data_IF_880275872003
#
_entry.id   IF_880275872003
#
_cell.length_a   1.000
_cell.length_b   1.000
_cell.length_c   1.000
_cell.angle_alpha   90.00
_cell.angle_beta   90.00
_cell.angle_gamma   90.00
#
_symmetry.space_group_name_H-M   'P 1'
#
loop_
_entity.id
_entity.type
_entity.pdbx_description
1 polymer ?
#
# COMPACT_ATOMS: atom_id res chain seq x y z
N UNK A 1 9.04 -10.84 1.14
CA UNK A 1 9.03 -11.16 2.98
C UNK A 1 10.75 -10.39 3.21
N UNK A 2 10.58 -10.03 4.75
CA UNK A 2 11.93 -9.38 5.42
C UNK A 2 12.85 -10.93 5.86
N UNK A 3 13.79 -10.73 6.16
CA UNK A 3 14.49 -11.73 6.81
C UNK A 3 14.09 -13.06 8.05
N UNK A 4 14.17 -11.50 9.17
CA UNK A 4 13.51 -12.23 10.10
C UNK A 4 12.28 -12.82 9.77
N UNK A 5 11.31 -12.25 9.34
CA UNK A 5 10.23 -13.24 9.15
C UNK A 5 10.46 -14.40 8.25
N UNK A 6 11.07 -14.63 7.44
CA UNK A 6 11.78 -15.75 6.53
C UNK A 6 12.05 -16.45 7.56
N UNK A 7 13.26 -16.68 8.38
CA UNK A 7 13.86 -17.20 9.62
C UNK A 7 12.91 -17.66 10.61
N UNK A 8 12.06 -16.54 10.76
CA UNK A 8 10.94 -17.48 11.64
C UNK A 8 10.15 -18.34 11.28
N UNK A 9 9.49 -17.91 10.10
CA UNK A 9 8.30 -19.13 9.23
C UNK A 9 9.44 -20.26 9.13
N UNK A 10 10.62 -20.13 8.29
CA UNK A 10 11.09 -21.49 8.18
C UNK A 10 11.40 -22.27 9.26
N UNK A 11 11.95 -21.63 10.36
CA UNK A 11 12.48 -22.80 11.66
C UNK A 11 11.07 -23.07 12.47
N UNK A 12 10.01 -22.12 12.62
CA UNK A 12 8.62 -22.68 13.05
C UNK A 12 7.96 -23.59 12.06
N UNK A 13 7.90 -23.91 10.78
CA UNK A 13 7.73 -24.81 10.47
C UNK A 13 8.31 -25.95 10.17
N UNK A 14 9.97 -25.81 10.03
CA UNK A 14 10.70 -27.31 10.36
C UNK A 14 10.81 -27.64 11.55
N UNK A 15 10.56 -27.05 12.97
CA UNK A 15 10.46 -27.22 14.04
C UNK A 15 9.69 -28.41 14.41
N UNK A 16 8.22 -27.59 14.07
CA UNK A 16 6.82 -28.56 13.84
C UNK A 16 6.54 -30.10 13.35
N UNK A 17 7.72 -30.44 12.38
CA UNK A 17 8.15 -31.33 11.76
C UNK A 17 8.72 -32.13 12.85
N UNK A 18 9.92 -31.13 13.20
CA UNK A 18 11.12 -32.25 14.06
C UNK A 18 10.14 -32.62 15.32
N UNK A 19 9.23 -31.83 15.91
CA UNK A 19 8.64 -32.21 17.12
C UNK A 19 7.75 -33.25 17.06
N UNK A 20 7.28 -33.63 15.35
CA UNK A 20 6.01 -34.74 14.95
C UNK A 20 7.45 -36.07 14.46
N UNK A 21 8.32 -35.87 14.34
CA UNK A 21 9.32 -37.15 13.66
C UNK A 21 10.14 -37.58 14.76
N UNK A 22 10.01 -36.95 16.25
CA UNK A 22 10.58 -37.08 17.45
C UNK A 22 12.12 -36.89 17.06
N UNK A 23 12.53 -36.43 15.85
CA UNK A 23 14.29 -36.09 15.52
C UNK A 23 14.81 -34.70 15.70
N UNK A 24 14.98 -34.44 17.31
CA UNK A 24 15.43 -33.40 17.68
C UNK A 24 16.26 -34.28 19.07
N UNK A 25 17.68 -34.17 18.64
CA UNK A 25 18.31 -34.23 19.95
C UNK A 25 18.77 -33.41 20.75
N UNK A 26 18.01 -31.84 20.56
CA UNK A 26 18.60 -30.74 21.31
C UNK A 26 17.76 -30.81 22.79
N UNK A 27 18.62 -30.03 23.69
CA UNK A 27 17.87 -29.51 25.19
C UNK A 27 17.00 -28.70 24.97
N UNK A 28 16.02 -28.57 25.30
CA UNK A 28 14.35 -27.49 24.92
C UNK A 28 15.07 -26.16 25.19
N UNK A 29 15.99 -25.56 26.20
CA UNK A 29 17.24 -23.95 26.35
C UNK A 29 17.06 -23.71 24.70
N UNK A 30 17.80 -24.59 24.13
CA UNK A 30 18.17 -24.11 23.08
C UNK A 30 17.56 -23.32 21.71
N UNK A 31 15.94 -23.99 21.82
CA UNK A 31 15.39 -23.53 20.09
C UNK A 31 14.32 -22.81 20.88
N UNK A 32 13.96 -22.66 22.57
CA UNK A 32 13.10 -21.55 23.03
C UNK A 32 14.34 -20.16 22.99
N UNK A 33 15.70 -19.97 23.37
CA UNK A 33 16.63 -19.20 23.31
C UNK A 33 16.56 -18.50 22.04
N UNK A 34 16.58 -19.77 20.80
CA UNK A 34 16.58 -19.20 19.30
C UNK A 34 15.45 -18.43 18.82
N UNK A 35 14.33 -18.96 19.39
CA UNK A 35 12.85 -18.21 18.86
C UNK A 35 12.75 -17.29 19.66
N UNK A 36 12.68 -16.54 20.97
CA UNK A 36 13.47 -15.64 21.60
C UNK A 36 14.22 -14.27 21.11
N UNK A 37 15.24 -15.05 20.46
CA UNK A 37 16.58 -13.84 20.17
C UNK A 37 15.89 -13.65 18.49
N UNK A 38 15.63 -14.78 18.06
CA UNK A 38 15.11 -14.32 16.50
C UNK A 38 13.68 -13.11 16.43
N UNK A 39 12.93 -13.46 17.12
CA UNK A 39 11.55 -12.96 17.80
C UNK A 39 11.64 -11.24 18.08
N UNK A 40 12.85 -11.59 19.07
CA UNK A 40 13.36 -10.33 19.30
C UNK A 40 13.73 -9.33 18.52
N UNK A 41 14.93 -9.77 17.37
CA UNK A 41 15.84 -9.25 16.34
C UNK A 41 14.65 -8.48 15.65
N UNK A 42 13.45 -9.25 14.88
CA UNK A 42 12.29 -8.98 14.25
C UNK A 42 11.69 -7.61 14.55
N UNK A 43 11.37 -7.72 16.02
CA UNK A 43 10.76 -6.56 16.69
C UNK A 43 11.41 -5.29 16.63
N UNK A 44 12.64 -5.60 16.67
CA UNK A 44 13.72 -4.29 17.21
C UNK A 44 14.30 -4.05 15.62
N UNK A 45 14.39 -4.64 14.64
CA UNK A 45 15.16 -4.48 13.72
C UNK A 45 13.80 -4.37 12.38
N UNK A 46 13.14 -4.92 12.27
CA UNK A 46 12.24 -5.19 11.51
C UNK A 46 11.09 -4.46 11.32
N UNK A 47 10.53 -4.31 13.32
CA UNK A 47 9.15 -4.29 13.62
C UNK A 47 7.82 -4.67 14.18
N UNK A 48 7.28 -4.64 14.27
CA UNK A 48 5.71 -5.54 14.40
C UNK A 48 4.82 -5.77 13.01
N UNK A 49 4.74 -6.69 12.33
CA UNK A 49 3.50 -6.63 11.28
C UNK A 49 2.25 -7.69 11.79
N UNK A 50 0.98 -6.87 11.74
CA UNK A 50 0.17 -8.33 11.86
C UNK A 50 -0.19 -9.42 10.88
N UNK A 51 0.58 -9.26 10.08
CA UNK A 51 0.66 -10.53 8.94
C UNK A 51 1.36 -11.56 9.56
N UNK A 52 2.16 -11.71 10.38
CA UNK A 52 3.21 -12.50 11.17
C UNK A 52 2.46 -12.71 12.41
N UNK A 53 1.06 -12.54 12.88
CA UNK A 53 0.42 -12.90 13.73
C UNK A 53 -0.10 -14.52 13.83
N UNK A 54 0.08 -15.07 13.39
CA UNK A 54 -0.46 -17.00 12.81
C UNK A 54 1.17 -17.12 12.86
N UNK A 55 2.27 -16.49 12.70
CA UNK A 55 3.58 -17.33 12.85
C UNK A 55 3.79 -17.08 14.52
N UNK A 56 3.48 -15.92 15.36
CA UNK A 56 3.46 -15.68 16.15
C UNK A 56 2.83 -16.66 17.28
N UNK A 57 1.77 -16.45 16.81
CA UNK A 57 0.85 -18.07 17.64
C UNK A 57 1.24 -19.36 17.38
N UNK A 58 2.41 -19.97 16.16
CA UNK A 58 2.40 -21.25 16.13
C UNK A 58 3.79 -21.02 16.81
N UNK A 59 4.65 -19.82 17.12
CA UNK A 59 5.89 -19.62 17.70
C UNK A 59 5.55 -20.16 19.68
N UNK A 60 4.62 -19.57 19.90
CA UNK A 60 4.27 -19.08 21.23
C UNK A 60 3.72 -20.94 21.73
N UNK A 61 2.68 -21.57 20.94
CA UNK A 61 2.31 -22.70 20.76
C UNK A 61 3.14 -23.66 20.82
N UNK A 62 4.28 -23.76 19.78
CA UNK A 62 5.37 -24.32 20.00
C UNK A 62 6.46 -24.42 21.05
N UNK A 63 6.51 -23.03 21.27
CA UNK A 63 7.44 -23.10 22.92
C UNK A 63 6.67 -23.77 24.37
N UNK A 64 5.75 -23.22 24.17
CA UNK A 64 4.16 -23.80 25.11
C UNK A 64 4.85 -25.00 25.28
N UNK A 65 4.43 -26.17 24.28
CA UNK A 65 4.78 -27.87 24.08
C UNK A 65 6.05 -28.26 24.24
N UNK A 66 7.38 -27.22 23.57
CA UNK A 66 8.36 -28.08 24.20
C UNK A 66 8.55 -27.62 25.44
N UNK A 67 8.13 -26.70 26.78
CA UNK A 67 8.28 -26.65 27.58
C UNK A 67 7.40 -27.59 28.47
N UNK A 68 6.20 -27.97 28.24
CA UNK A 68 5.24 -29.21 28.87
C UNK A 68 5.51 -30.33 28.57
N UNK A 69 6.78 -30.54 27.23
CA UNK A 69 7.05 -31.74 26.61
C UNK A 69 5.79 -32.38 26.09
N UNK A 70 5.01 -31.79 25.48
CA UNK A 70 3.48 -32.11 24.59
C UNK A 70 4.32 -32.63 23.50
N UNK A 71 3.39 -34.16 22.99
CA UNK A 71 3.67 -34.71 21.97
C UNK A 71 2.39 -34.61 21.32
N UNK A 72 2.62 -33.86 19.64
CA UNK A 72 2.08 -33.70 19.00
C UNK A 72 1.55 -34.95 18.09
N UNK A 73 0.66 -35.13 17.56
CA UNK A 73 0.20 -36.41 16.91
C UNK A 73 0.26 -37.62 17.90
N UNK A 74 0.04 -37.51 19.15
CA UNK A 74 -0.47 -38.59 20.51
C UNK A 74 -1.87 -38.73 20.35
N UNK A 75 -2.52 -40.08 21.04
CA UNK A 75 -3.89 -40.23 20.84
C UNK A 75 -4.73 -40.79 19.64
N UNK A 76 -5.66 -40.81 19.70
CA UNK A 76 -6.55 -41.90 18.94
C UNK A 76 -6.04 -40.80 17.54
N UNK A 77 -6.81 -41.57 16.26
CA UNK A 77 -7.20 -41.06 14.78
C UNK A 77 -7.87 -39.64 14.80
N UNK A 78 -8.65 -39.38 15.63
CA UNK A 78 -9.37 -38.05 16.07
C UNK A 78 -8.68 -36.65 15.99
N UNK A 79 -7.90 -37.50 16.71
CA UNK A 79 -6.70 -36.11 17.55
C UNK A 79 -5.23 -35.52 16.48
N UNK A 80 -5.03 -36.71 15.82
CA UNK A 80 -4.25 -36.78 15.24
C UNK A 80 -4.77 -35.49 13.61
N UNK A 81 -6.04 -35.91 13.16
CA UNK A 81 -6.59 -35.58 12.16
C UNK A 81 -6.96 -33.90 12.79
N UNK A 82 -7.64 -33.47 13.75
CA UNK A 82 -7.04 -32.45 13.91
C UNK A 82 -6.32 -31.66 14.40
N UNK A 83 -5.03 -32.01 14.95
CA UNK A 83 -3.52 -31.44 13.86
C UNK A 83 -3.48 -31.34 12.91
N UNK A 84 -3.68 -32.24 12.04
CA UNK A 84 -2.90 -32.32 10.79
C UNK A 84 -4.28 -31.41 9.69
N UNK A 85 -5.50 -30.91 10.11
CA UNK A 85 -6.24 -30.14 9.46
C UNK A 85 -5.73 -28.76 10.23
N UNK A 86 -5.51 -28.79 11.20
CA UNK A 86 -4.97 -27.39 12.06
C UNK A 86 -3.99 -26.89 11.21
N UNK A 87 -2.95 -27.66 10.97
CA UNK A 87 -1.40 -27.53 10.30
C UNK A 87 -1.78 -26.81 8.50
N UNK A 88 -2.48 -27.54 8.17
CA UNK A 88 -3.11 -27.35 6.82
C UNK A 88 -3.70 -25.71 6.73
N UNK A 89 -4.11 -25.14 7.78
CA UNK A 89 -4.91 -24.07 7.51
C UNK A 89 -4.04 -23.53 7.91
N UNK A 90 -3.23 -23.58 9.24
CA UNK A 90 -2.77 -22.42 9.52
C UNK A 90 -1.17 -22.17 9.06
N UNK A 91 -0.82 -22.88 8.20
CA UNK A 91 0.43 -22.74 7.53
C UNK A 91 0.81 -22.03 6.32
N UNK A 92 -0.49 -22.20 5.94
CA UNK A 92 -0.82 -21.58 4.58
C UNK A 92 -0.97 -20.37 4.47
N UNK A 93 -1.90 -20.04 5.71
CA UNK A 93 -1.96 -18.45 5.94
C UNK A 93 -0.99 -17.54 6.59
N UNK A 94 -0.10 -18.41 7.44
CA UNK A 94 1.22 -17.76 7.71
C UNK A 94 2.04 -17.76 6.72
N UNK A 95 2.33 -18.25 5.81
CA UNK A 95 2.69 -18.41 4.59
C UNK A 95 2.09 -16.85 3.92
N UNK A 96 1.38 -16.84 3.51
CA UNK A 96 0.08 -16.75 2.20
C UNK A 96 0.34 -15.24 2.84
N UNK A 97 -0.12 -14.87 4.10
CA UNK A 97 -0.31 -13.16 4.51
C UNK A 97 0.83 -12.17 4.31
N UNK A 98 2.32 -12.32 4.91
CA UNK A 98 3.43 -11.83 4.88
C UNK A 98 3.88 -11.97 3.21
N UNK A 99 3.65 -12.85 2.51
CA UNK A 99 4.00 -13.23 1.01
C UNK A 99 2.81 -11.87 0.25
N UNK A 100 1.61 -11.98 0.20
CA UNK A 100 0.65 -11.35 -0.51
C UNK A 100 0.84 -10.32 -0.31
N UNK A 101 0.71 -9.45 1.56
CA UNK A 101 0.75 -8.34 1.59
C UNK A 101 2.24 -7.56 2.18
N UNK A 102 3.29 -7.80 1.66
CA UNK A 102 4.56 -7.61 1.95
C UNK A 102 5.29 -5.84 1.99
N UNK A 103 6.02 -5.50 3.25
CA UNK A 103 6.65 -4.47 3.21
C UNK A 103 7.70 -4.35 2.19
N UNK A 104 7.50 -4.07 0.99
CA UNK A 104 8.24 -3.70 -0.31
C UNK A 104 9.26 -2.84 0.24
N UNK A 105 10.14 -2.71 -1.23
CA UNK A 105 10.75 -1.83 -1.12
C UNK A 105 10.58 -0.85 -2.52
N UNK A 106 10.51 0.43 -2.85
CA UNK A 106 10.17 1.18 -3.65
C UNK A 106 11.55 1.07 -4.49
N UNK A 107 11.77 0.87 -5.82
CA UNK A 107 13.19 1.43 -7.06
C UNK A 107 13.63 2.44 -6.73
N UNK A 108 14.95 2.18 -6.42
CA UNK A 108 16.07 3.39 -5.96
C UNK A 108 15.64 4.31 -7.32
N UNK A 109 15.25 5.65 -7.21
CA UNK A 109 15.70 6.64 -8.90
C UNK A 109 16.67 6.48 -9.47
N UNK A 110 16.73 6.81 -10.80
CA UNK A 110 18.10 6.52 -11.46
C UNK A 110 18.79 7.58 -11.93
N UNK A 111 18.01 8.70 -11.97
CA UNK A 111 18.35 10.34 -12.62
C UNK A 111 19.26 10.55 -11.06
N UNK A 112 19.79 11.91 -11.56
CA UNK A 112 20.68 12.98 -11.23
C UNK A 112 19.97 13.77 -9.87
N UNK A 113 18.82 14.08 -9.95
CA UNK A 113 18.55 15.03 -9.01
C UNK A 113 17.74 14.28 -7.83
N UNK A 114 17.61 14.77 -6.69
CA UNK A 114 16.72 13.83 -5.52
C UNK A 114 15.30 14.49 -5.42
N UNK A 115 14.26 14.07 -5.49
CA UNK A 115 12.97 14.28 -5.19
C UNK A 115 12.61 14.96 -3.98
N UNK A 116 12.05 16.64 -4.06
CA UNK A 116 11.47 16.82 -3.09
C UNK A 116 9.85 16.74 -3.29
N UNK A 117 8.80 16.92 -2.46
CA UNK A 117 7.71 17.31 -2.40
C UNK A 117 6.98 18.29 -1.51
N UNK A 118 5.76 18.95 -1.80
CA UNK A 118 5.17 19.53 -1.03
C UNK A 118 3.32 19.38 -1.85
N UNK A 119 2.42 20.18 -1.25
CA UNK A 119 1.11 20.00 -1.09
C UNK A 119 0.93 21.41 -1.27
N UNK A 120 -0.38 21.41 -1.99
CA UNK A 120 -0.71 23.01 -2.82
C UNK A 120 -2.21 22.81 -2.64
N UNK A 121 -2.88 23.39 -2.02
CA UNK A 121 -4.49 23.74 -1.47
C UNK A 121 -5.08 24.70 -2.69
N UNK A 122 -5.65 23.97 -3.47
CA UNK A 122 -6.49 24.96 -4.42
C UNK A 122 -7.73 25.08 -4.35
N UNK A 123 -8.63 26.06 -4.39
CA UNK A 123 -9.95 25.93 -4.37
C UNK A 123 -10.39 27.46 -5.91
N UNK A 124 -11.06 26.50 -6.76
CA UNK A 124 -11.42 27.27 -7.95
C UNK A 124 -13.06 27.83 -7.78
N UNK A 125 -13.29 28.62 -8.80
CA UNK A 125 -14.12 29.30 -8.52
C UNK A 125 -15.32 28.30 -9.12
N UNK A 126 -15.43 26.71 -10.23
CA UNK A 126 -16.37 26.13 -10.45
C UNK A 126 -17.03 25.63 -9.00
N UNK A 127 -18.41 25.09 -10.12
CA UNK A 127 -18.79 24.56 -8.81
C UNK A 127 -18.62 23.12 -8.58
N UNK A 128 -18.56 22.53 -6.61
CA UNK A 128 -18.64 21.43 -6.89
C UNK A 128 -19.86 20.29 -6.50
N UNK A 129 -19.75 19.96 -7.94
CA UNK A 129 -21.29 19.02 -8.51
C UNK A 129 -21.19 17.72 -7.43
N UNK A 130 -20.20 17.27 -6.68
CA UNK A 130 -20.23 15.85 -6.51
C UNK A 130 -20.78 15.82 -4.79
N UNK A 131 -20.99 17.05 -4.43
CA UNK A 131 -21.91 17.28 -2.98
C UNK A 131 -23.20 17.65 -3.15
N UNK A 132 -23.90 17.52 -2.49
CA UNK A 132 -24.90 17.83 -2.46
C UNK A 132 -25.19 19.49 -2.08
N UNK A 133 -24.24 20.13 -1.51
CA UNK A 133 -24.29 21.31 -0.82
C UNK A 133 -24.37 23.18 -1.88
N UNK A 134 -25.14 23.72 -1.93
CA UNK A 134 -25.40 24.30 -2.67
C UNK A 134 -24.11 25.47 -2.71
N UNK A 135 -23.84 25.85 -4.06
CA UNK A 135 -22.55 27.01 -3.69
C UNK A 135 -21.33 26.58 -3.37
N UNK A 136 -20.99 24.97 -2.74
CA UNK A 136 -20.07 24.69 -2.62
C UNK A 136 -18.82 24.55 -3.87
N UNK A 137 -18.00 25.05 -3.95
CA UNK A 137 -16.54 25.18 -4.95
C UNK A 137 -15.58 23.71 -4.77
N UNK A 138 -15.22 23.62 -6.13
CA UNK A 138 -14.47 23.13 -5.93
C UNK A 138 -12.85 23.09 -5.27
N UNK A 139 -12.25 22.27 -4.52
CA UNK A 139 -11.53 22.08 -3.91
C UNK A 139 -10.81 20.92 -4.34
N UNK A 140 -9.18 21.23 -4.45
CA UNK A 140 -8.12 20.24 -4.84
C UNK A 140 -7.08 20.33 -4.07
N UNK A 141 -6.36 19.00 -3.59
CA UNK A 141 -5.15 18.85 -3.33
C UNK A 141 -3.85 18.46 -4.35
N UNK A 142 -3.14 19.20 -4.49
CA UNK A 142 -1.91 18.95 -5.39
C UNK A 142 -0.73 18.98 -4.96
N UNK A 143 -0.40 16.95 -4.99
CA UNK A 143 1.47 16.95 -4.36
C UNK A 143 2.27 17.87 -5.94
N UNK A 144 3.15 18.14 -5.54
CA UNK A 144 3.70 18.65 -6.41
C UNK A 144 5.63 17.70 -6.13
N UNK A 145 6.05 17.37 -6.93
CA UNK A 145 7.07 16.40 -6.87
C UNK A 145 7.90 17.35 -7.29
N UNK A 146 9.23 17.36 -7.18
CA UNK A 146 10.28 18.46 -7.95
C UNK A 146 11.50 18.50 -7.53
N UNK A 147 12.56 18.51 -8.41
CA UNK A 147 14.04 18.22 -8.28
C UNK A 147 14.53 19.00 -6.96
N UNK A 148 15.06 18.49 -6.01
CA UNK A 148 15.61 19.04 -4.40
C UNK A 148 17.26 19.50 -4.62
N UNK A 149 17.59 19.99 -3.93
CA UNK A 149 18.96 19.81 -3.29
C UNK A 149 18.82 19.53 -2.13
N UNK A 150 19.20 18.62 -1.04
CA UNK A 150 18.98 17.85 0.46
C UNK A 150 20.10 18.62 0.81
N UNK A 151 19.51 19.09 2.47
CA UNK A 151 20.44 19.49 3.16
C UNK A 151 20.65 18.21 4.21
N UNK A 152 19.11 18.03 5.12
CA UNK A 152 18.70 16.75 5.82
C UNK A 152 17.06 16.61 6.28
N UNK A 153 16.86 17.18 5.48
CA UNK A 153 15.27 16.38 5.01
C UNK A 153 14.88 15.18 5.22
N UNK A 154 13.60 14.85 5.90
CA UNK A 154 13.43 13.71 6.30
C UNK A 154 12.04 13.40 4.96
N UNK A 155 12.44 11.90 4.78
CA UNK A 155 11.64 11.06 3.73
C UNK A 155 10.41 11.40 4.29
N UNK A 156 9.22 11.58 3.34
CA UNK A 156 7.93 11.43 3.73
C UNK A 156 7.48 9.76 3.79
N UNK A 157 5.98 9.40 4.35
CA UNK A 157 5.37 8.58 4.89
C UNK A 157 4.57 7.90 3.40
N UNK A 158 5.08 6.24 3.37
CA UNK A 158 4.13 6.49 1.70
C UNK A 158 2.62 6.57 1.97
N UNK A 159 1.86 6.30 3.12
CA UNK A 159 0.49 6.67 2.66
C UNK A 159 0.69 8.25 3.98
N UNK A 160 -0.25 9.08 3.99
CA UNK A 160 -0.83 10.32 4.75
C UNK A 160 -2.47 9.11 5.36
N UNK A 161 -2.44 10.14 6.10
CA UNK A 161 -3.39 9.53 6.80
C UNK A 161 -4.87 9.68 5.66
N UNK A 162 -5.08 10.67 5.21
CA UNK A 162 -5.89 10.91 3.92
C UNK A 162 -6.39 9.47 3.12
N UNK A 163 -4.58 9.02 2.46
CA UNK A 163 -4.70 7.72 2.02
C UNK A 163 -5.07 6.57 2.30
N UNK A 164 -4.70 6.38 4.05
CA UNK A 164 -4.96 5.12 4.76
C UNK A 164 -6.63 5.36 5.38
N UNK A 165 -7.20 6.21 5.37
CA UNK A 165 -8.51 6.65 5.73
C UNK A 165 -9.25 5.83 4.24
N UNK A 166 -9.04 6.06 3.68
CA UNK A 166 -9.06 6.16 1.93
C UNK A 166 -9.22 4.56 1.88
N UNK A 167 -8.23 3.63 1.76
CA UNK A 167 -7.80 2.39 1.90
C UNK A 167 -8.58 1.65 3.07
N UNK A 168 -8.85 2.46 3.91
CA UNK A 168 -9.35 1.10 5.05
C UNK A 168 -11.16 1.56 4.39
N UNK A 169 -11.78 2.83 3.51
CA UNK A 169 -13.15 2.85 3.33
C UNK A 169 -13.33 2.05 1.99
N UNK A 170 -12.00 2.63 1.28
CA UNK A 170 -12.16 1.42 -0.17
C UNK A 170 -12.57 -0.06 0.29
N UNK A 171 -11.54 -0.47 1.27
CA UNK A 171 -11.47 -2.15 1.21
C UNK A 171 -12.65 -3.09 2.32
N UNK A 172 -12.98 -1.84 3.42
CA UNK A 172 -13.71 -2.07 4.04
C UNK A 172 -13.26 -2.65 5.30
N UNK A 173 -12.26 -2.26 5.82
CA UNK A 173 -11.07 -2.38 6.48
C UNK A 173 -10.45 -1.59 7.56
N UNK A 174 -10.23 -1.70 8.87
CA UNK A 174 -9.92 -0.76 9.73
C UNK A 174 -8.45 -0.14 9.34
N UNK A 175 -8.49 1.08 9.87
CA UNK A 175 -7.06 1.48 9.14
C UNK A 175 -6.09 0.96 9.42
N UNK A 176 -5.61 -0.01 11.11
CA UNK A 176 -4.64 -0.54 11.81
C UNK A 176 -4.19 -1.48 10.49
N UNK A 177 -4.82 -1.76 9.49
CA UNK A 177 -4.64 -3.12 8.82
C UNK A 177 -3.25 -3.03 7.70
N UNK A 178 -3.34 -1.16 7.25
CA UNK A 178 -2.08 -0.83 6.47
C UNK A 178 -1.16 0.01 7.13
N UNK A 179 -0.56 -0.67 8.29
CA UNK A 179 0.28 0.00 9.69
C UNK A 179 1.37 -0.49 8.78
N UNK A 180 1.59 -1.49 8.25
CA UNK A 180 2.43 -2.32 7.62
C UNK A 180 3.33 -1.77 6.63
N UNK A 181 2.68 -0.40 5.76
CA UNK A 181 3.10 0.28 5.08
C UNK A 181 3.79 1.50 5.10
N UNK A 182 4.19 1.70 6.79
CA UNK A 182 4.82 2.61 7.67
C UNK A 182 5.97 2.37 7.42
N UNK A 183 6.37 0.88 7.18
CA UNK A 183 8.17 0.60 6.70
C UNK A 183 8.63 0.84 5.46
N UNK A 184 7.40 0.92 4.46
CA UNK A 184 7.55 1.51 3.48
C UNK A 184 8.23 2.61 2.96
N UNK A 185 10.03 2.39 2.62
CA UNK A 185 10.47 3.76 2.34
C UNK A 185 11.01 4.54 1.35
N UNK A 186 9.86 5.78 1.32
CA UNK A 186 10.19 6.45 0.04
C UNK A 186 11.48 7.15 -0.22
N UNK A 187 11.50 7.71 -1.45
CA UNK A 187 12.74 8.38 -1.93
C UNK A 187 12.45 9.90 -1.81
N UNK A 188 11.28 10.58 -1.62
CA UNK A 188 10.53 11.45 -1.36
C UNK A 188 11.07 12.27 -0.11
N UNK A 189 11.54 13.85 -0.13
CA UNK A 189 11.86 14.90 0.81
C UNK A 189 10.61 15.53 1.12
N UNK A 190 10.54 15.71 2.17
CA UNK A 190 9.50 17.13 2.96
C UNK A 190 10.03 18.17 2.54
N UNK A 191 9.22 18.78 1.55
CA UNK A 191 9.60 20.40 1.61
C UNK A 191 11.16 21.01 1.56
N UNK A 192 12.16 20.12 0.93
CA UNK A 192 13.56 20.22 0.60
C UNK A 192 13.59 21.95 0.03
N UNK A 193 14.87 22.24 -0.35
CA UNK A 193 15.38 23.22 -1.15
C UNK A 193 14.92 22.95 -2.92
N UNK A 194 14.15 23.45 -3.37
CA UNK A 194 14.61 23.15 -4.71
C UNK A 194 15.92 23.19 -5.43
N UNK A 195 16.44 22.46 -6.16
CA UNK A 195 17.28 22.85 -7.24
C UNK A 195 17.58 23.57 -7.60
N UNK A 196 18.68 23.91 -8.59
CA UNK A 196 18.68 25.43 -9.44
C UNK A 196 18.34 24.75 -10.63
N UNK A 197 17.85 25.45 -11.43
CA UNK A 197 17.58 24.95 -13.01
C UNK A 197 16.28 25.55 -13.55
N UNK A 198 15.93 25.41 -14.53
CA UNK A 198 14.64 25.44 -15.71
C UNK A 198 14.42 24.12 -15.34
N UNK A 199 12.79 23.02 -15.27
CA UNK A 199 12.51 22.06 -15.38
C UNK A 199 11.26 22.15 -16.46
N UNK A 200 11.35 20.77 -17.16
CA UNK A 200 9.40 20.79 -17.38
C UNK A 200 8.50 20.89 -16.36
N UNK A 201 7.50 20.53 -16.48
CA UNK A 201 6.49 20.47 -15.43
C UNK A 201 5.46 19.51 -16.52
N UNK A 202 5.17 18.44 -15.81
CA UNK A 202 4.24 17.49 -15.99
C UNK A 202 2.83 18.18 -15.27
N UNK A 203 1.87 17.44 -15.82
CA UNK A 203 0.51 17.59 -14.97
C UNK A 203 0.23 15.80 -15.09
N UNK A 204 -0.24 15.32 -13.41
CA UNK A 204 -0.24 13.67 -13.63
C UNK A 204 -1.79 13.95 -12.87
N UNK A 205 -2.52 13.34 -13.15
CA UNK A 205 -4.18 12.47 -12.80
C UNK A 205 -3.75 11.36 -12.54
N UNK A 206 -4.68 10.90 -11.54
CA UNK A 206 -4.09 9.35 -11.10
C UNK A 206 -5.95 8.58 -11.57
N UNK A 207 -5.72 7.69 -11.33
CA UNK A 207 -7.14 6.37 -11.77
C UNK A 207 -8.28 7.03 -10.94
N UNK A 208 -9.50 6.86 -11.54
CA UNK A 208 -11.05 6.62 -10.87
C UNK A 208 -10.77 6.01 -9.62
N UNK A 209 -11.12 6.59 -8.24
CA UNK A 209 -11.37 5.81 -7.23
C UNK A 209 -10.04 5.17 -6.91
N UNK A 210 -8.67 5.51 -7.02
CA UNK A 210 -7.41 4.93 -6.65
C UNK A 210 -7.06 5.82 -5.67
N UNK A 211 -5.67 5.97 -5.20
CA UNK A 211 -5.28 6.69 -4.56
C UNK A 211 -4.03 7.65 -5.09
N UNK A 212 -4.59 9.07 -4.86
CA UNK A 212 -3.68 9.90 -5.58
C UNK A 212 -2.30 9.93 -5.30
N UNK A 213 -1.60 9.89 -4.56
CA UNK A 213 0.06 9.81 -3.94
C UNK A 213 -0.12 8.13 -4.71
N UNK A 214 -0.48 7.34 -4.79
CA UNK A 214 0.19 6.33 -4.77
C UNK A 214 1.14 6.05 -5.89
N UNK A 215 1.63 6.52 -6.58
CA UNK A 215 2.81 6.75 -7.75
C UNK A 215 4.02 6.80 -7.68
N UNK A 216 4.56 6.48 -6.71
CA UNK A 216 5.67 6.96 -6.24
C UNK A 216 7.20 6.48 -6.95
N UNK A 217 7.08 5.16 -7.68
CA UNK A 217 7.89 4.69 -8.51
C UNK A 217 7.89 5.36 -9.42
N UNK A 218 7.22 5.59 -10.09
CA UNK A 218 6.74 6.21 -11.42
C UNK A 218 7.06 7.86 -11.10
N UNK A 219 6.58 8.33 -10.05
CA UNK A 219 7.00 10.29 -9.78
C UNK A 219 8.16 10.72 -9.76
N UNK A 220 8.65 9.46 -8.72
CA UNK A 220 10.74 10.11 -8.11
C UNK A 220 11.19 9.61 -9.39
N UNK A 221 10.88 8.85 -10.32
CA UNK A 221 11.96 8.77 -11.20
C UNK A 221 11.86 9.43 -12.11
N UNK A 222 11.06 10.06 -12.38
CA UNK A 222 10.65 11.38 -13.27
C UNK A 222 11.12 12.40 -12.93
N UNK A 223 11.47 12.82 -12.06
CA UNK A 223 11.25 14.02 -10.42
C UNK A 223 12.89 13.38 -11.07
N UNK A 224 13.38 12.47 -10.39
CA UNK A 224 15.43 12.29 -10.65
C UNK A 224 15.50 12.42 -12.05
N UNK A 225 15.32 13.09 -13.20
CA UNK A 225 15.41 13.49 -14.40
C UNK A 225 15.38 14.47 -14.72
N UNK A 226 14.50 15.25 -13.55
CA UNK A 226 14.54 16.94 -13.88
C UNK A 226 13.12 17.18 -13.80
N UNK A 227 12.39 16.83 -14.17
CA UNK A 227 11.34 17.01 -14.09
C UNK A 227 10.00 17.57 -12.97
N UNK A 228 9.23 18.98 -13.14
CA UNK A 228 8.61 19.22 -12.02
C UNK A 228 7.09 18.59 -12.24
N UNK A 229 6.45 17.63 -11.75
CA UNK A 229 5.03 16.47 -11.25
C UNK A 229 4.40 17.65 -10.37
N UNK A 230 3.27 17.64 -10.96
CA UNK A 230 1.89 18.26 -10.69
C UNK A 230 0.95 17.16 -10.57
N UNK A 231 0.74 16.11 -9.16
CA UNK A 231 -0.24 15.50 -9.18
C UNK A 231 -1.55 15.92 -8.60
N UNK A 232 -2.47 15.95 -8.94
CA UNK A 232 -4.10 16.16 -8.82
C UNK A 232 -4.60 15.00 -8.17
N UNK A 233 -4.79 15.77 -6.70
CA UNK A 233 -5.74 14.72 -6.37
C UNK A 233 -7.20 14.81 -6.18
N UNK A 234 -7.76 14.46 -7.13
CA UNK A 234 -9.12 14.73 -7.63
C UNK A 234 -10.14 14.73 -6.51
N UNK A 235 -10.59 15.46 -5.55
CA UNK A 235 -11.55 15.51 -4.40
C UNK A 235 -12.99 14.60 -4.81
N UNK A 236 -13.52 13.49 -3.67
CA UNK A 236 -14.47 12.79 -3.94
C UNK A 236 -14.44 11.72 -4.78
N UNK A 237 -13.31 11.70 -5.64
CA UNK A 237 -13.28 10.91 -7.02
C UNK A 237 -11.78 9.79 -6.68
N UNK A 238 -10.72 10.16 -6.20
CA UNK A 238 -9.80 9.79 -5.06
C UNK A 238 -10.31 8.59 -4.16
N UNK A 239 -9.77 7.71 -3.14
CA UNK A 239 -9.80 7.08 -2.18
C UNK A 239 -9.87 8.03 -1.00
N UNK A 240 -9.35 9.22 -1.08
CA UNK A 240 -8.76 10.38 -0.02
C UNK A 240 -7.83 11.50 -0.38
N UNK A 241 -8.39 12.36 0.03
CA UNK A 241 -7.39 13.51 -0.16
C UNK A 241 -7.57 13.98 1.27
N UNK A 242 -6.62 14.25 1.85
CA UNK A 242 -6.16 15.15 3.38
C UNK A 242 -6.13 16.92 3.03
N UNK A 243 -6.97 17.83 3.31
CA UNK A 243 -6.97 19.24 3.57
C UNK A 243 -5.52 19.49 4.82
N UNK A 244 -5.71 20.70 4.51
CA UNK A 244 -4.78 21.35 5.68
C UNK A 244 -5.11 21.58 6.97
N UNK A 245 -6.42 21.34 6.88
CA UNK A 245 -7.38 21.62 7.91
C UNK A 245 -7.58 20.49 8.89
N UNK A 246 -6.92 19.14 8.01
CA UNK A 246 -7.33 18.06 8.80
C UNK A 246 -8.42 17.51 8.43
N UNK A 247 -9.29 17.98 7.94
CA UNK A 247 -10.11 17.45 6.51
C UNK A 247 -9.63 16.40 5.86
N UNK A 248 -10.64 14.77 6.07
CA UNK A 248 -10.40 13.73 4.89
C UNK A 248 -11.35 13.85 4.21
N UNK A 249 -11.85 14.18 2.86
CA UNK A 249 -12.67 13.76 1.36
C UNK A 249 -12.27 13.02 0.93
N UNK A 250 -13.96 11.49 1.64
CA UNK A 250 -13.31 10.47 0.89
C UNK A 250 -14.04 10.30 -0.97
N UNK A 251 -13.75 9.25 -1.68
CA UNK A 251 -14.30 8.57 -2.49
C UNK A 251 -16.19 8.97 -2.14
N UNK A 252 -17.00 9.47 -3.41
CA UNK A 252 -18.53 9.74 -2.97
C UNK A 252 -19.11 8.63 -3.82
N UNK A 253 -19.42 7.79 -2.89
CA UNK A 253 -20.13 6.54 -3.49
C UNK A 253 -21.51 6.62 -3.69
N UNK A 254 -22.26 8.03 -3.65
CA UNK A 254 -22.96 8.30 -3.44
C UNK A 254 -23.31 8.93 -4.90
N UNK A 255 -22.50 9.73 -5.56
CA UNK A 255 -22.42 10.29 -6.83
C UNK A 255 -22.00 8.91 -7.65
N UNK A 256 -21.03 8.66 -7.87
CA UNK A 256 -20.66 7.27 -8.15
C UNK A 256 -21.67 6.65 -8.75
N UNK A 257 -22.56 5.82 -7.76
CA UNK A 257 -23.68 4.86 -8.52
C UNK A 257 -25.00 5.79 -8.86
N UNK A 258 -25.34 7.03 -8.63
CA UNK A 258 -25.56 7.80 -9.70
C UNK A 258 -25.30 8.39 -11.25
N UNK A 259 -24.18 8.21 -11.46
CA UNK A 259 -23.28 9.32 -12.81
C UNK A 259 -22.96 7.93 -13.08
N UNK A 260 -22.35 7.02 -12.79
CA UNK A 260 -21.61 5.89 -13.38
C UNK A 260 -22.61 4.73 -14.05
N UNK A 261 -23.20 5.31 -14.85
CA UNK A 261 -24.43 3.81 -15.13
C UNK A 261 -23.95 3.51 -16.94
N UNK A 262 -25.14 2.48 -17.01
CA UNK A 262 -24.82 2.34 -18.44
C UNK A 262 -24.29 3.23 -19.30
N UNK A 263 -25.32 4.49 -19.63
CA UNK A 263 -24.87 5.81 -20.54
C UNK A 263 -23.83 5.83 -20.74
N UNK A 264 -22.39 6.11 -19.29
CA UNK A 264 -21.42 6.57 -19.49
C UNK A 264 -20.49 5.58 -19.67
N UNK A 265 -20.93 4.04 -19.20
CA UNK A 265 -20.42 2.59 -20.01
C UNK A 265 -20.10 3.15 -21.01
N UNK A 266 -21.57 2.62 -21.47
CA UNK A 266 -21.45 3.06 -23.45
C UNK A 266 -20.97 4.12 -24.39
N UNK A 267 -20.45 5.22 -23.68
CA UNK A 267 -19.94 6.42 -24.05
C UNK A 267 -18.71 5.58 -24.08
N UNK A 268 -17.92 5.45 -22.88
CA UNK A 268 -16.62 4.89 -22.78
C UNK A 268 -15.84 3.74 -23.59
N UNK A 269 -16.98 2.79 -23.59
CA UNK A 269 -16.65 1.70 -24.73
C UNK A 269 -16.32 2.03 -25.89
N UNK A 270 -17.46 3.06 -26.29
CA UNK A 270 -17.25 3.56 -27.82
C UNK A 270 -16.20 4.35 -28.19
N UNK A 271 -15.79 5.20 -26.96
CA UNK A 271 -14.48 5.91 -27.08
C UNK A 271 -13.18 5.20 -26.96
N UNK A 272 -13.47 3.60 -26.45
CA UNK A 272 -11.83 3.14 -26.36
C UNK A 272 -12.08 2.57 -27.87
N UNK A 273 -13.34 1.74 -28.34
CA UNK A 273 -13.08 1.12 -29.69
C UNK A 273 -12.65 1.97 -30.83
N UNK A 274 -13.49 3.57 -30.92
CA UNK A 274 -12.52 4.62 -31.71
C UNK A 274 -11.07 4.68 -31.28
N UNK A 275 -10.73 4.85 -30.27
CA UNK A 275 -9.42 5.37 -29.81
C UNK A 275 -8.34 4.23 -30.66
N UNK A 276 -9.16 3.12 -30.65
CA UNK A 276 -8.07 1.53 -31.15
C UNK A 276 -8.09 1.64 -32.43
N UNK A 277 -9.12 2.32 -32.87
CA UNK A 277 -9.25 2.32 -34.66
C UNK A 277 -8.80 3.52 -35.40
N UNK A 278 -7.94 4.56 -34.54
CA UNK A 278 -7.50 6.05 -35.13
C UNK A 278 -6.19 5.38 -35.39
N UNK A 279 -6.36 6.47 -36.69
CA UNK A 279 -5.16 5.64 -37.53
C UNK A 279 -3.88 7.12 -37.15
N UNK A 280 -4.40 7.83 -36.28
CA UNK A 280 -3.33 9.10 -36.65
C UNK A 280 -3.71 9.96 -34.53
N UNK A 281 -3.02 10.62 -34.47
CA UNK A 281 -3.84 11.38 -32.91
C UNK A 281 -4.27 12.20 -32.78
N UNK A 282 -4.95 12.90 -33.70
CA UNK A 282 -6.43 13.79 -33.96
C UNK A 282 -6.93 12.84 -34.02
N UNK A 283 -7.48 11.71 -34.46
CA UNK A 283 -8.36 11.41 -34.38
C UNK A 283 -8.80 10.31 -33.35
N UNK A 284 -7.54 9.67 -32.31
CA UNK A 284 -7.47 9.35 -31.44
C UNK A 284 -7.93 10.31 -30.43
N UNK A 285 -7.96 12.10 -30.21
CA UNK A 285 -8.03 12.60 -29.25
C UNK A 285 -9.62 12.75 -29.85
N UNK A 286 -9.62 13.27 -31.22
CA UNK A 286 -11.90 13.35 -31.23
C UNK A 286 -12.47 11.61 -30.52
N UNK A 287 -11.71 10.83 -30.33
CA UNK A 287 -12.52 9.43 -30.02
C UNK A 287 -13.03 9.87 -28.40
N UNK A 288 -12.04 10.47 -27.74
CA UNK A 288 -11.71 10.61 -26.18
C UNK A 288 -12.42 12.25 -26.07
N UNK A 289 -12.57 12.83 -26.32
CA UNK A 289 -13.19 14.32 -26.43
C UNK A 289 -14.35 14.42 -25.70
N UNK A 290 -15.35 13.42 -26.45
CA UNK A 290 -16.63 13.83 -25.89
C UNK A 290 -17.12 12.83 -24.44
N UNK A 291 -16.49 11.82 -24.17
CA UNK A 291 -16.17 11.41 -23.11
C UNK A 291 -15.46 12.24 -22.32
N UNK A 292 -14.69 12.60 -22.04
CA UNK A 292 -14.02 13.93 -20.90
C UNK A 292 -14.67 14.95 -20.71
N UNK A 293 -15.90 15.66 -21.81
CA UNK A 293 -16.24 16.83 -21.45
C UNK A 293 -17.73 16.20 -20.62
N UNK A 294 -18.07 15.07 -20.67
CA UNK A 294 -19.32 14.71 -20.32
C UNK A 294 -19.30 13.65 -19.06
N UNK A 295 -17.91 13.14 -18.98
CA UNK A 295 -17.24 12.65 -17.39
C UNK A 295 -17.86 13.18 -16.46
#
# INVERSE_FOLDING_TARGET
MRIFEIILLSTSTIFLFLMATRSYGLTKRIPLLFFSSVLLAHFLLEGYRWQMVPTYLIIVILSWCLFKEYQFFKGNWFKKSMYAVSLIIILPIAWGLPYALPAFNLPKPTGKYKAGSQYLYLKTNQDEIITPKTADKRALMIKVWYPASLNNEKTEPYLNDGDRAGFAKKYRLPASVFNYLDYVKTHTFINPSIAKGKFPVLIFSHGYYSNASGYYALIEEIVSHGYIVMNINHTYESTGALFPNGEIKLYSTAYDKEHNNKEMAEMTWNAIQNYKKATNSNEQYTAIENLIRNY
#
